data_IF_169030788999
#
_entry.id   IF_169030788999
#
_cell.length_a   1.000
_cell.length_b   1.000
_cell.length_c   1.000
_cell.angle_alpha   90.00
_cell.angle_beta   90.00
_cell.angle_gamma   90.00
#
_symmetry.space_group_name_H-M   'P 1'
#
loop_
_entity.id
_entity.type
_entity.pdbx_description
1 polymer ?
#
# COMPACT_ATOMS: atom_id res chain seq x y z
N UNK A 1 -2.96 -9.71 -12.51
CA UNK A 1 -2.34 -11.01 -11.76
C UNK A 1 -2.65 -10.76 -10.62
N UNK A 2 -3.13 -11.99 -9.99
CA UNK A 2 -3.87 -11.91 -8.24
C UNK A 2 -3.34 -13.16 -8.05
N UNK A 3 -3.01 -12.82 -6.23
CA UNK A 3 -2.53 -13.35 -5.29
C UNK A 3 -3.37 -13.85 -4.27
N UNK A 4 -3.12 -14.94 -3.74
CA UNK A 4 -4.00 -15.61 -2.60
C UNK A 4 -3.25 -15.54 -1.94
N UNK A 5 -3.26 -15.36 -0.62
CA UNK A 5 -2.72 -15.21 0.72
C UNK A 5 -3.87 -16.11 1.73
N UNK A 6 -2.86 -17.23 1.75
CA UNK A 6 -4.32 -18.32 2.64
C UNK A 6 -4.33 -19.71 1.88
N UNK A 7 -4.10 -20.76 2.53
CA UNK A 7 -4.32 -22.28 1.79
C UNK A 7 -5.23 -22.88 2.28
N UNK A 8 -5.68 -22.76 3.24
CA UNK A 8 -7.31 -23.31 3.66
C UNK A 8 -8.31 -23.17 2.86
N UNK A 9 -9.47 -23.75 4.26
CA UNK A 9 -11.11 -24.22 3.31
C UNK A 9 -11.24 -23.01 2.50
N UNK A 10 -10.94 -21.41 3.16
CA UNK A 10 -11.51 -20.36 2.99
C UNK A 10 -10.70 -19.75 1.52
N UNK A 11 -10.00 -20.00 1.33
CA UNK A 11 -9.07 -19.51 0.15
C UNK A 11 -9.79 -20.84 -0.74
N UNK A 12 -9.51 -21.95 -0.76
CA UNK A 12 -10.30 -22.96 -1.77
C UNK A 12 -11.91 -22.46 -2.17
N UNK A 13 -12.52 -22.36 -1.22
CA UNK A 13 -13.70 -22.01 -1.43
C UNK A 13 -13.62 -20.30 -2.24
N UNK A 14 -13.17 -19.60 -1.86
CA UNK A 14 -13.23 -18.35 -2.73
C UNK A 14 -12.49 -18.74 -4.14
N UNK A 15 -11.66 -19.31 -4.47
CA UNK A 15 -10.97 -20.00 -5.73
C UNK A 15 -11.81 -20.55 -6.42
N UNK A 16 -12.27 -21.56 -6.21
CA UNK A 16 -14.14 -22.37 -6.72
C UNK A 16 -14.80 -21.42 -7.08
N UNK A 17 -15.46 -20.59 -5.72
CA UNK A 17 -16.58 -19.37 -6.56
C UNK A 17 -16.15 -18.31 -7.49
N UNK A 18 -14.81 -17.81 -7.44
CA UNK A 18 -14.79 -17.17 -8.85
C UNK A 18 -14.29 -17.45 -10.35
N UNK A 19 -13.77 -19.44 -10.00
CA UNK A 19 -14.04 -20.02 -11.02
C UNK A 19 -14.75 -20.23 -11.85
N UNK A 20 -15.69 -20.78 -10.94
CA UNK A 20 -16.68 -21.57 -11.16
C UNK A 20 -18.11 -20.40 -12.16
N UNK A 21 -17.71 -19.24 -11.78
CA UNK A 21 -18.81 -17.94 -12.55
C UNK A 21 -19.06 -17.79 -13.62
N UNK A 22 -19.89 -18.10 -14.52
CA UNK A 22 -20.62 -17.69 -15.71
C UNK A 22 -19.94 -16.53 -16.59
N UNK A 23 -19.27 -15.67 -15.81
CA UNK A 23 -18.30 -14.49 -16.14
C UNK A 23 -17.07 -14.47 -15.55
N UNK A 24 -15.87 -14.14 -16.20
CA UNK A 24 -14.57 -13.87 -16.06
C UNK A 24 -14.98 -12.42 -15.06
N UNK A 25 -14.42 -12.23 -14.14
CA UNK A 25 -14.36 -11.22 -13.43
C UNK A 25 -12.69 -10.47 -13.85
N UNK A 26 -12.13 -11.29 -14.66
CA UNK A 26 -10.41 -10.24 -15.07
C UNK A 26 -9.59 -10.69 -13.84
N UNK A 27 -10.25 -11.73 -13.12
CA UNK A 27 -8.70 -12.27 -12.00
C UNK A 27 -8.14 -13.26 -12.87
N UNK A 28 -6.48 -12.98 -12.75
CA UNK A 28 -5.41 -14.71 -13.36
C UNK A 28 -5.21 -14.91 -11.88
N UNK A 29 -5.12 -15.81 -11.66
CA UNK A 29 -4.52 -16.46 -10.27
C UNK A 29 -3.06 -16.80 -10.75
N UNK A 30 -2.15 -16.01 -10.19
CA UNK A 30 -0.37 -16.65 -10.09
C UNK A 30 -0.40 -17.70 -9.45
N UNK A 31 -0.50 -18.01 -8.50
CA UNK A 31 -0.39 -19.04 -7.08
C UNK A 31 -1.13 -18.52 -5.56
N UNK A 32 -0.48 -18.91 -4.77
CA UNK A 32 -1.00 -18.77 -3.20
C UNK A 32 0.14 -18.76 -2.27
N UNK A 33 -0.02 -18.02 -1.37
CA UNK A 33 0.79 -17.85 -0.51
C UNK A 33 0.27 -18.76 1.17
N UNK A 34 1.17 -19.10 1.45
CA UNK A 34 1.26 -20.01 2.61
C UNK A 34 1.06 -19.21 4.16
N UNK A 35 -0.14 -18.71 4.61
CA UNK A 35 -0.15 -18.24 6.06
C UNK A 35 0.38 -18.79 7.07
N UNK A 36 0.36 -20.37 7.36
CA UNK A 36 0.07 -21.00 8.37
C UNK A 36 1.27 -21.75 8.53
N UNK A 37 2.11 -22.16 7.96
CA UNK A 37 3.31 -23.13 7.83
C UNK A 37 2.61 -24.28 7.65
N UNK A 38 1.62 -24.59 7.48
CA UNK A 38 1.01 -25.46 7.48
C UNK A 38 1.13 -26.45 6.06
N UNK A 39 1.49 -28.27 6.10
CA UNK A 39 1.80 -29.32 5.13
C UNK A 39 0.25 -29.63 4.63
N UNK A 40 -0.67 -29.11 4.29
CA UNK A 40 -1.77 -29.27 4.09
C UNK A 40 -2.90 -27.95 3.22
N UNK A 41 -1.92 -27.67 2.15
CA UNK A 41 -2.81 -26.80 1.75
C UNK A 41 -3.96 -26.85 0.99
N UNK A 42 -5.32 -27.12 1.03
CA UNK A 42 -6.57 -27.20 0.35
C UNK A 42 -5.91 -27.07 -1.21
N UNK A 43 -5.49 -25.40 -1.34
CA UNK A 43 -5.34 -24.34 -2.98
C UNK A 43 -4.45 -25.50 -3.55
N UNK A 44 -3.04 -26.21 -3.16
CA UNK A 44 -2.21 -26.67 -3.56
C UNK A 44 -2.53 -27.43 -5.22
N UNK A 45 -3.74 -28.30 -5.13
CA UNK A 45 -4.24 -28.89 -6.07
C UNK A 45 -4.37 -28.06 -7.28
N UNK A 46 -4.85 -26.87 -7.60
CA UNK A 46 -5.52 -25.33 -8.00
C UNK A 46 -4.27 -24.64 -8.63
N UNK A 47 -3.59 -24.43 -7.79
CA UNK A 47 -2.15 -23.19 -8.13
C UNK A 47 -1.07 -23.54 -6.89
N UNK A 48 -0.07 -22.94 -7.67
CA UNK A 48 1.06 -22.92 -7.37
C UNK A 48 1.38 -22.42 -5.60
N UNK A 49 1.64 -23.48 -5.14
CA UNK A 49 2.72 -22.35 -3.67
C UNK A 49 3.47 -21.69 -4.22
N UNK A 50 3.59 -20.64 -3.92
CA UNK A 50 4.71 -19.70 -4.42
C UNK A 50 5.62 -19.32 -2.98
N UNK A 51 5.25 -19.42 -2.05
CA UNK A 51 5.86 -19.23 -0.57
C UNK A 51 5.12 -19.08 0.07
N UNK A 52 6.08 -18.28 1.34
CA UNK A 52 5.66 -18.06 3.13
C UNK A 52 4.84 -16.64 3.12
N UNK A 53 4.20 -16.15 4.16
CA UNK A 53 4.57 -14.84 4.38
C UNK A 53 5.70 -13.50 4.12
N UNK A 54 6.79 -14.68 4.78
CA UNK A 54 8.10 -14.08 4.77
C UNK A 54 8.70 -13.81 3.06
N UNK A 55 8.35 -14.10 1.73
CA UNK A 55 8.72 -14.53 0.90
C UNK A 55 7.46 -13.32 0.07
N UNK A 56 6.45 -13.10 0.90
CA UNK A 56 5.50 -11.84 0.16
C UNK A 56 6.58 -10.94 -0.64
N UNK A 57 7.05 -10.08 0.00
CA UNK A 57 7.86 -8.82 -1.40
C UNK A 57 8.30 -9.36 -2.13
N UNK A 58 9.21 -10.32 -2.34
CA UNK A 58 9.50 -10.98 -3.71
C UNK A 58 9.05 -11.44 -4.37
N UNK A 59 7.87 -12.39 -4.04
CA UNK A 59 6.77 -13.32 -4.76
C UNK A 59 5.81 -12.03 -5.57
N UNK A 60 5.55 -10.65 -4.88
CA UNK A 60 4.82 -9.28 -5.51
C UNK A 60 5.47 -8.59 -6.72
N UNK A 61 6.88 -8.41 -6.29
CA UNK A 61 7.79 -7.98 -7.65
C UNK A 61 7.79 -8.83 -8.32
N UNK A 62 8.33 -10.52 -8.37
CA UNK A 62 8.81 -11.17 -9.22
C UNK A 62 7.50 -11.90 -10.64
N UNK A 63 6.33 -11.63 -9.83
CA UNK A 63 5.21 -11.91 -10.74
C UNK A 63 4.59 -10.78 -10.95
N UNK A 64 4.51 -9.42 -10.84
CA UNK A 64 4.22 -8.79 -11.12
C UNK A 64 2.49 -8.81 -10.92
N UNK A 65 2.72 -8.41 -9.52
CA UNK A 65 1.10 -8.63 -8.53
C UNK A 65 0.34 -7.50 -8.57
N UNK A 66 -0.60 -7.61 -9.10
CA UNK A 66 -1.94 -5.87 -9.15
C UNK A 66 -2.62 -6.20 -8.33
N UNK A 67 -3.36 -7.13 -7.52
CA UNK A 67 -4.32 -7.42 -7.06
C UNK A 67 -3.38 -8.92 -5.83
N UNK A 68 -3.79 -8.64 -4.26
CA UNK A 68 -3.96 -9.64 -3.52
C UNK A 68 -4.95 -9.74 -2.61
N UNK A 69 -5.67 -11.15 -2.28
CA UNK A 69 -6.38 -11.39 -1.56
C UNK A 69 -6.33 -11.92 -0.86
N UNK A 70 -6.77 -11.43 0.77
CA UNK A 70 -6.47 -12.03 1.73
C UNK A 70 -7.83 -13.15 1.85
N UNK A 71 -7.26 -14.23 1.75
CA UNK A 71 -8.21 -15.51 2.19
C UNK A 71 -8.04 -16.23 4.15
N UNK A 72 -7.29 -15.31 4.93
CA UNK A 72 -7.56 -15.81 5.88
C UNK A 72 -8.63 -15.78 6.94
N UNK A 73 -9.08 -15.92 8.00
CA UNK A 73 -10.07 -15.84 8.60
C UNK A 73 -10.06 -14.39 9.37
N UNK A 74 -11.01 -13.78 9.59
CA UNK A 74 -11.15 -12.58 10.18
C UNK A 74 -11.12 -12.49 11.95
N UNK A 75 -11.10 -13.75 12.31
CA UNK A 75 -11.12 -14.16 13.70
C UNK A 75 -9.20 -14.20 13.93
N UNK A 76 -8.48 -14.50 13.14
CA UNK A 76 -7.34 -14.02 13.28
C UNK A 76 -6.08 -12.97 13.00
N UNK A 77 -6.92 -11.62 13.99
CA UNK A 77 -6.37 -10.30 13.39
C UNK A 77 -4.77 -10.21 13.65
N UNK A 78 -4.30 -11.07 14.54
CA UNK A 78 -3.33 -10.20 14.96
C UNK A 78 -2.14 -11.08 13.22
N UNK A 79 -2.41 -11.87 12.50
CA UNK A 79 -2.08 -12.49 11.56
C UNK A 79 -2.52 -11.61 10.10
N UNK A 80 -3.39 -11.06 10.70
CA UNK A 80 -4.01 -9.98 9.16
C UNK A 80 -3.19 -9.30 9.65
N UNK A 81 -3.57 -8.47 10.43
CA UNK A 81 -2.15 -7.25 10.92
C UNK A 81 -0.86 -7.21 10.29
N UNK A 82 -0.34 -8.56 10.20
CA UNK A 82 1.08 -8.73 9.91
C UNK A 82 1.22 -8.58 8.40
N UNK A 83 0.17 -9.48 7.79
CA UNK A 83 -0.05 -9.56 6.33
C UNK A 83 -0.26 -7.81 6.01
N UNK A 84 -1.13 -7.15 6.57
CA UNK A 84 -1.18 -5.46 5.61
C UNK A 84 0.26 -4.66 6.27
N UNK A 85 0.73 -5.28 7.14
CA UNK A 85 1.97 -4.24 7.60
C UNK A 85 3.09 -4.65 6.59
N UNK A 86 3.36 -5.33 5.99
CA UNK A 86 4.46 -6.35 5.15
C UNK A 86 3.60 -5.94 3.33
N UNK A 87 2.51 -5.53 3.45
CA UNK A 87 1.71 -5.27 1.94
C UNK A 87 1.65 -3.75 1.85
N UNK A 88 1.73 -2.64 3.10
CA UNK A 88 1.87 -1.23 3.12
C UNK A 88 3.22 -0.77 2.18
N UNK A 89 4.29 -1.45 2.45
CA UNK A 89 4.78 -0.68 1.18
C UNK A 89 4.86 -0.37 -0.36
N UNK A 90 3.55 -1.69 -0.47
CA UNK A 90 2.72 -1.81 -2.11
C UNK A 90 1.91 -1.38 -2.47
N UNK A 91 0.69 -0.76 -0.82
CA UNK A 91 -0.18 -0.61 -1.29
C UNK A 91 -0.61 0.65 -2.14
N UNK A 92 0.18 1.47 -2.59
CA UNK A 92 -0.05 2.74 -3.83
C UNK A 92 0.07 1.84 -5.22
N UNK A 93 0.41 0.15 -5.06
CA UNK A 93 0.67 -0.14 -6.59
C UNK A 93 -0.44 -1.74 -6.51
N UNK A 94 -1.08 -2.37 -5.34
CA UNK A 94 -1.53 -3.27 -5.61
C UNK A 94 -2.85 -2.34 -4.72
N UNK A 95 -4.12 -3.56 -5.75
CA UNK A 95 -5.11 -3.50 -5.13
C UNK A 95 -5.12 -4.92 -3.78
N UNK A 96 -5.58 -4.49 -2.21
CA UNK A 96 -5.98 -4.96 -1.41
C UNK A 96 -7.37 -5.51 -1.64
N UNK A 97 -7.50 -6.80 -1.30
CA UNK A 97 -9.25 -7.19 -0.67
C UNK A 97 -9.14 -8.01 0.43
N UNK A 98 -9.72 -8.73 1.26
CA UNK A 98 -10.16 -9.24 2.18
C UNK A 98 -11.69 -9.87 2.08
N UNK A 99 -11.60 -11.51 2.56
CA UNK A 99 -12.60 -12.44 2.64
C UNK A 99 -13.23 -11.77 4.09
N UNK A 100 -14.68 -11.56 3.71
CA UNK A 100 -15.66 -11.31 5.27
C UNK A 100 -15.65 -12.26 6.00
N UNK A 101 -15.70 -12.22 6.64
CA UNK A 101 -16.30 -13.23 7.83
C UNK A 101 -17.78 -13.12 7.94
N UNK A 102 -18.47 -14.29 8.08
CA UNK A 102 -19.95 -14.49 7.81
C UNK A 102 -20.34 -13.41 9.15
N UNK A 103 -19.76 -13.21 10.70
CA UNK A 103 -19.26 -12.93 11.73
C UNK A 103 -19.82 -10.91 10.98
N UNK A 104 -18.67 -10.50 10.78
CA UNK A 104 -18.94 -9.33 9.92
C UNK A 104 -19.88 -8.80 8.99
N UNK A 105 -20.71 -10.14 8.38
CA UNK A 105 -21.58 -9.40 7.37
C UNK A 105 -22.66 -9.21 8.42
N UNK A 106 -22.96 -10.51 9.26
CA UNK A 106 -24.28 -10.33 10.12
C UNK A 106 -24.18 -8.88 10.60
N UNK A 107 -22.78 -8.18 11.51
CA UNK A 107 -23.02 -7.33 12.21
C UNK A 107 -23.57 -5.58 11.31
N UNK A 108 -23.48 -6.27 9.98
CA UNK A 108 -23.92 -4.92 8.96
C UNK A 108 -22.61 -3.95 9.21
N UNK A 109 -21.80 -4.38 9.74
CA UNK A 109 -20.33 -3.41 9.32
C UNK A 109 -19.29 -3.45 8.25
N UNK A 110 -19.89 -4.39 7.24
CA UNK A 110 -19.32 -4.37 5.90
C UNK A 110 -20.16 -3.96 5.11
N UNK A 111 -20.09 -2.70 4.33
CA UNK A 111 -21.03 -2.48 3.11
C UNK A 111 -20.80 -3.61 2.17
N UNK A 112 -21.70 -4.54 2.04
CA UNK A 112 -21.49 -5.14 0.76
C UNK A 112 -21.87 -4.67 -0.33
N UNK A 113 -20.85 -4.58 -0.91
CA UNK A 113 -20.93 -3.81 -2.75
C UNK A 113 -21.38 -5.53 -3.52
N UNK A 114 -22.84 -5.42 -3.46
CA UNK A 114 -23.25 -6.87 -4.03
C UNK A 114 -23.49 -6.48 -5.60
N UNK A 115 -22.33 -6.70 -6.45
CA UNK A 115 -22.35 -6.46 -7.98
C UNK A 115 -22.26 -7.89 -8.18
N UNK A 116 -22.41 -8.96 -7.70
CA UNK A 116 -22.05 -10.64 -8.50
C UNK A 116 -20.70 -11.28 -7.91
N UNK A 117 -21.21 -12.04 -6.73
CA UNK A 117 -20.53 -12.82 -6.26
C UNK A 117 -19.93 -13.13 -4.98
N UNK A 118 -18.50 -13.29 -5.04
CA UNK A 118 -17.77 -13.52 -3.35
C UNK A 118 -17.74 -12.09 -3.22
N UNK A 119 -18.01 -12.23 -1.75
CA UNK A 119 -18.25 -10.53 -0.86
C UNK A 119 -16.70 -10.40 -0.80
N UNK A 120 -16.06 -9.76 -1.47
CA UNK A 120 -14.65 -9.27 -1.30
C UNK A 120 -14.36 -7.68 -0.62
N UNK A 121 -13.71 -7.48 0.57
CA UNK A 121 -14.09 -6.18 1.20
C UNK A 121 -12.50 -5.88 0.05
N UNK A 122 -12.80 -4.73 -0.32
CA UNK A 122 -11.31 -3.72 -0.68
C UNK A 122 -10.55 -2.56 0.59
N UNK A 123 -9.85 -3.03 1.06
CA UNK A 123 -9.24 -2.42 1.73
C UNK A 123 -8.28 -1.23 1.14
N UNK A 124 -9.18 -0.38 0.97
CA UNK A 124 -8.59 1.20 0.80
C UNK A 124 -7.71 1.79 2.13
N UNK A 125 -6.60 2.15 1.95
CA UNK A 125 -5.86 2.39 2.59
C UNK A 125 -5.83 3.94 2.77
N UNK A 126 -6.40 4.64 2.32
CA UNK A 126 -7.01 6.01 2.45
C UNK A 126 -7.46 6.12 3.53
N UNK A 127 -6.57 6.59 4.69
CA UNK A 127 -7.36 6.40 6.02
C UNK A 127 -7.66 8.25 5.84
N UNK A 128 -7.50 9.32 5.30
CA UNK A 128 -7.46 10.09 5.33
C UNK A 128 -8.71 10.86 3.77
N UNK A 129 -10.23 11.07 4.52
CA UNK A 129 -11.02 11.39 3.88
C UNK A 129 -10.42 12.44 2.62
N UNK A 130 -11.51 12.94 1.42
CA UNK A 130 -10.69 13.86 0.28
C UNK A 130 -10.77 14.99 0.50
N UNK A 131 -11.48 15.66 1.18
CA UNK A 131 -11.75 16.53 1.96
C UNK A 131 -10.96 16.89 3.17
N UNK A 132 -10.06 16.16 3.73
CA UNK A 132 -9.30 16.63 4.93
C UNK A 132 -8.09 16.49 3.97
N UNK A 133 -7.92 16.23 3.25
CA UNK A 133 -6.40 16.41 2.09
C UNK A 133 -6.52 17.66 1.34
N UNK A 134 -7.71 17.87 1.28
CA UNK A 134 -8.00 19.19 0.31
C UNK A 134 -7.47 20.52 1.61
N UNK A 135 -8.26 20.37 3.08
CA UNK A 135 -8.17 20.85 3.97
C UNK A 135 -6.28 21.34 4.64
N UNK A 136 -6.14 19.89 5.01
CA UNK A 136 -4.95 19.75 4.94
C UNK A 136 -3.77 20.69 3.57
N UNK A 137 -3.69 20.82 2.24
CA UNK A 137 -2.82 21.31 1.45
C UNK A 137 -3.51 23.05 1.95
N UNK A 138 -4.57 23.55 1.58
CA UNK A 138 -5.08 24.29 1.90
C UNK A 138 -4.19 25.09 3.59
N UNK A 139 -3.78 24.43 4.47
CA UNK A 139 -3.44 24.76 5.93
C UNK A 139 -1.82 24.52 5.22
N UNK A 140 -1.47 23.92 4.62
CA UNK A 140 0.21 23.57 3.70
C UNK A 140 0.38 25.20 3.60
N UNK A 141 -0.14 25.29 2.68
CA UNK A 141 0.15 26.56 1.86
C UNK A 141 0.31 27.69 2.29
N UNK A 142 -1.04 27.90 3.26
CA UNK A 142 -1.70 29.12 4.06
C UNK A 142 -0.06 29.41 5.15
N UNK A 143 0.15 28.59 5.57
CA UNK A 143 1.69 28.52 6.57
C UNK A 143 2.85 28.44 6.48
N UNK A 144 2.60 27.69 5.20
CA UNK A 144 4.63 28.05 4.42
C UNK A 144 4.47 29.37 3.64
N UNK A 145 2.96 30.05 3.04
CA UNK A 145 3.08 31.66 2.89
C UNK A 145 3.35 32.53 4.16
N UNK A 146 2.60 32.33 4.94
CA UNK A 146 3.04 33.26 5.99
C UNK A 146 4.34 33.11 6.87
N UNK A 147 4.76 31.86 6.92
CA UNK A 147 6.37 31.35 7.00
C UNK A 147 7.29 32.66 6.19
N UNK A 148 7.17 31.77 5.08
CA UNK A 148 7.88 32.69 3.94
C UNK A 148 7.78 34.10 4.32
N UNK A 149 6.79 34.78 4.46
CA UNK A 149 6.88 36.36 4.15
C UNK A 149 7.73 37.31 5.56
N UNK A 150 7.46 36.05 6.66
CA UNK A 150 8.44 36.24 8.16
C UNK A 150 9.31 35.93 8.26
N UNK A 151 9.71 35.08 7.29
CA UNK A 151 11.23 34.64 7.02
C UNK A 151 12.30 35.45 6.20
N UNK A 152 11.50 36.16 5.27
CA UNK A 152 12.15 36.79 3.67
C UNK A 152 13.03 37.98 4.13
N UNK A 153 12.38 38.92 5.04
CA UNK A 153 13.71 39.76 5.91
C UNK A 153 14.79 39.44 6.53
N UNK A 154 14.67 37.85 7.40
CA UNK A 154 15.84 37.01 7.73
C UNK A 154 16.44 36.60 6.01
N UNK A 155 16.33 36.22 5.55
CA UNK A 155 16.83 35.15 3.98
C UNK A 155 17.61 36.29 3.24
N UNK A 156 16.96 37.89 3.41
CA UNK A 156 17.65 39.06 2.67
C UNK A 156 18.63 39.47 3.43
N UNK A 157 18.46 39.64 4.70
CA UNK A 157 19.84 39.66 5.55
C UNK A 157 20.97 38.06 5.22
N UNK A 158 20.28 37.06 5.36
CA UNK A 158 21.92 36.33 5.13
C UNK A 158 22.41 36.09 3.67
N UNK A 159 21.28 36.31 2.01
CA UNK A 159 22.13 36.59 1.41
C UNK A 159 23.03 37.55 1.00
N UNK A 160 22.95 39.08 2.22
CA UNK A 160 23.67 40.25 1.81
C UNK A 160 24.91 39.65 2.94
N UNK A 161 24.54 39.05 3.88
CA UNK A 161 25.92 38.73 4.46
C UNK A 161 26.74 37.34 3.86
N UNK A 162 26.09 36.14 3.09
CA UNK A 162 26.99 35.65 2.45
C UNK A 162 27.83 36.18 1.57
N UNK A 163 27.01 37.49 0.68
CA UNK A 163 27.72 37.91 -0.70
C UNK A 163 28.77 38.56 -0.14
N UNK A 164 28.71 39.04 0.83
CA UNK A 164 29.78 40.04 1.83
C UNK A 164 30.80 39.18 2.40
N UNK A 165 30.72 38.08 2.64
CA UNK A 165 31.85 37.27 3.55
C UNK A 165 33.01 36.21 2.02
N UNK A 166 32.01 36.02 0.94
CA UNK A 166 32.79 35.32 0.22
C UNK A 166 33.00 35.17 -0.98
N UNK A 167 33.93 35.43 -2.20
CA UNK A 167 33.45 35.40 -4.06
C UNK A 167 32.72 34.49 -4.21
N UNK A 168 31.82 34.26 -5.21
CA UNK A 168 31.17 32.88 -5.64
C UNK A 168 29.74 32.91 -5.37
N UNK A 169 28.64 31.96 -6.03
CA UNK A 169 27.42 32.04 -5.46
C UNK A 169 26.67 31.79 -4.35
N UNK A 170 25.84 32.40 -4.32
CA UNK A 170 24.89 32.54 -3.12
C UNK A 170 24.57 30.91 -2.30
N UNK A 171 23.97 30.24 -3.35
CA UNK A 171 23.54 28.85 -3.49
C UNK A 171 24.54 28.01 -4.01
N UNK A 172 25.00 26.98 -3.49
CA UNK A 172 25.70 25.56 -4.29
C UNK A 172 24.32 24.65 -4.27
N UNK A 173 24.67 23.34 -4.98
CA UNK A 173 23.92 22.19 -5.22
C UNK A 173 24.53 20.76 -4.27
N UNK A 174 23.64 20.54 -3.78
CA UNK A 174 24.69 19.36 -3.11
C UNK A 174 23.56 17.95 -3.57
N UNK A 175 24.27 17.34 -4.49
CA UNK A 175 23.64 15.43 -4.46
C UNK A 175 23.79 14.59 -3.80
N UNK A 176 22.26 13.99 -3.10
CA UNK A 176 21.99 13.33 -2.22
C UNK A 176 21.42 12.13 -2.33
N UNK A 177 21.50 10.96 -1.90
CA UNK A 177 20.97 9.81 -2.22
C UNK A 177 18.96 9.40 -1.69
N UNK A 178 18.12 9.43 -1.63
CA UNK A 178 16.83 9.30 -1.31
C UNK A 178 16.35 8.03 -1.06
N UNK A 179 15.08 8.21 -0.75
CA UNK A 179 14.66 7.01 -0.79
C UNK A 179 13.96 5.84 -1.89
N UNK A 180 14.57 4.52 -1.63
CA UNK A 180 14.60 3.89 -3.04
C UNK A 180 15.89 3.98 -3.70
N UNK A 181 16.91 4.67 -3.35
CA UNK A 181 18.47 5.07 -3.81
C UNK A 181 18.56 6.02 -5.01
N UNK A 182 17.01 6.80 -5.34
CA UNK A 182 16.91 7.99 -6.02
C UNK A 182 17.80 9.26 -5.51
N UNK A 183 19.02 9.42 -6.47
CA UNK A 183 19.71 10.91 -6.06
C UNK A 183 18.44 12.13 -6.27
N UNK A 184 18.84 13.24 -5.34
CA UNK A 184 18.18 14.24 -5.37
C UNK A 184 19.50 15.66 -4.92
N UNK A 185 18.84 16.44 -5.60
CA UNK A 185 19.62 18.00 -5.31
C UNK A 185 19.29 18.63 -3.80
N UNK A 186 19.86 18.64 -3.45
CA UNK A 186 19.74 19.89 -1.88
C UNK A 186 20.60 21.13 -2.21
N UNK A 187 19.55 22.20 -1.95
CA UNK A 187 20.21 23.27 -2.33
C UNK A 187 20.46 24.18 -1.25
N UNK A 188 21.89 24.74 -0.77
CA UNK A 188 22.24 25.04 0.50
C UNK A 188 22.98 26.64 0.50
N UNK A 189 22.65 27.35 1.32
CA UNK A 189 23.75 28.40 1.37
C UNK A 189 25.19 27.97 1.66
N UNK A 190 26.20 29.00 0.87
CA UNK A 190 27.41 28.70 1.12
C UNK A 190 27.74 29.48 2.26
#
# INVERSE_FOLDING_TARGET
>A
STLIIGGDKNALELYDEIINRPYSLGHHFVGFIDSNGNSKNLLEKYLPLLGTLKDLPEVIVENDIKEVIIAVETSEHNKIKQILDQLYDFSEQILIKVIPDMYDIMLGTVKMNHVYGAVLIEIEQDLIPQWEKVIKRMMDITISLVALIILLPFIIYLILRVRSSSPGPIFYKQSRVGLGGKPFDIIKFR
#
